data_IF_891486038801
#
_entry.id   IF_891486038801
#
_cell.length_a   1.000
_cell.length_b   1.000
_cell.length_c   1.000
_cell.angle_alpha   90.00
_cell.angle_beta   90.00
_cell.angle_gamma   90.00
#
_symmetry.space_group_name_H-M   'P 1'
#
loop_
_entity.id
_entity.type
_entity.pdbx_description
1 polymer ?
#
# COMPACT_ATOMS: atom_id res chain seq x y z
N UNK A 1 16.59 -5.03 13.95
CA UNK A 1 17.81 -4.04 12.90
C UNK A 1 17.79 -5.13 11.61
N UNK A 2 17.94 -5.00 10.35
CA UNK A 2 17.77 -5.99 9.04
C UNK A 2 19.06 -6.83 9.18
N UNK A 3 18.97 -8.13 8.66
CA UNK A 3 20.76 -8.96 8.57
C UNK A 3 21.62 -8.29 7.83
N UNK A 4 21.18 -7.67 6.59
CA UNK A 4 21.74 -7.54 5.61
C UNK A 4 22.77 -5.45 5.88
N UNK A 5 21.27 -4.89 6.43
CA UNK A 5 22.06 -3.67 7.34
C UNK A 5 23.56 -4.01 7.99
N UNK A 6 23.12 -4.31 9.19
CA UNK A 6 24.07 -5.17 10.44
C UNK A 6 25.12 -5.69 9.27
N UNK A 7 25.08 -6.43 8.48
CA UNK A 7 26.54 -6.44 7.35
C UNK A 7 27.22 -5.89 6.88
N UNK A 8 26.89 -4.13 7.01
CA UNK A 8 27.74 -3.67 6.47
C UNK A 8 28.76 -2.86 7.53
N UNK A 9 28.79 -3.91 8.44
CA UNK A 9 29.88 -3.35 9.31
C UNK A 9 31.20 -2.90 9.04
N UNK A 10 31.62 -1.65 9.01
CA UNK A 10 33.17 -0.65 8.67
C UNK A 10 32.77 0.58 7.85
N UNK A 11 31.61 0.30 6.73
CA UNK A 11 31.52 0.97 5.63
C UNK A 11 30.35 2.07 6.20
N UNK A 12 29.90 2.15 6.87
CA UNK A 12 28.75 3.33 7.40
C UNK A 12 28.67 3.48 8.77
N UNK A 13 28.58 4.65 9.63
CA UNK A 13 28.15 4.82 10.76
C UNK A 13 26.63 4.79 11.05
N UNK A 14 26.55 4.53 12.68
CA UNK A 14 25.32 3.66 13.00
C UNK A 14 24.15 4.75 12.89
N UNK A 15 24.39 5.97 12.72
CA UNK A 15 23.24 6.91 12.08
C UNK A 15 23.04 6.71 10.77
N UNK A 16 23.98 6.36 9.99
CA UNK A 16 23.33 6.07 8.57
C UNK A 16 23.34 4.66 8.68
N UNK A 17 23.18 3.77 9.09
CA UNK A 17 22.35 2.48 9.12
C UNK A 17 21.03 2.76 9.88
N UNK A 18 20.81 3.33 10.53
CA UNK A 18 19.71 3.81 11.43
C UNK A 18 18.45 4.48 10.31
N UNK A 19 19.16 5.28 9.51
CA UNK A 19 18.61 6.38 8.08
C UNK A 19 18.05 5.22 7.40
N UNK A 20 18.77 4.44 7.01
CA UNK A 20 18.63 3.16 5.96
C UNK A 20 17.33 2.21 6.50
N UNK A 21 17.53 1.38 7.49
CA UNK A 21 16.41 1.11 8.59
C UNK A 21 14.95 1.40 7.96
N UNK A 22 15.40 2.88 8.07
CA UNK A 22 14.22 3.63 8.56
C UNK A 22 13.32 3.61 6.95
N UNK A 23 13.57 3.68 6.15
CA UNK A 23 14.01 3.82 4.56
C UNK A 23 12.99 2.55 4.27
N UNK A 24 14.10 1.55 4.75
CA UNK A 24 13.64 -0.05 4.00
C UNK A 24 12.28 -0.13 5.10
N UNK A 25 11.99 -0.16 6.60
CA UNK A 25 10.68 0.07 6.78
C UNK A 25 9.59 0.21 6.43
N UNK A 26 10.15 1.48 5.74
CA UNK A 26 8.91 2.99 5.14
C UNK A 26 8.43 2.34 3.84
N UNK A 27 9.68 1.60 2.83
CA UNK A 27 9.41 0.74 1.83
C UNK A 27 8.31 -0.03 1.93
N UNK A 28 8.51 -1.22 2.82
CA UNK A 28 7.55 -2.36 3.37
C UNK A 28 6.49 -1.94 3.89
N UNK A 29 6.28 -0.88 4.66
CA UNK A 29 5.18 -0.27 4.95
C UNK A 29 4.03 0.32 4.03
N UNK A 30 4.52 1.18 3.05
CA UNK A 30 3.82 1.08 1.65
C UNK A 30 3.66 0.10 1.00
N UNK A 31 4.38 -1.14 0.36
CA UNK A 31 3.86 -1.88 -0.01
C UNK A 31 2.96 -2.75 0.59
N UNK A 32 3.31 -2.98 1.83
CA UNK A 32 1.66 -3.82 2.64
C UNK A 32 0.79 -2.76 2.57
N UNK A 33 0.75 -1.73 2.30
CA UNK A 33 -0.38 -0.71 2.13
C UNK A 33 -1.26 -1.12 0.80
N UNK A 34 0.12 -0.97 -0.22
CA UNK A 34 -0.46 -1.12 -1.62
C UNK A 34 -1.15 -2.76 -1.87
N UNK A 35 -0.43 -3.89 -1.29
CA UNK A 35 -1.38 -4.79 -1.31
C UNK A 35 -2.59 -5.18 -0.77
N UNK A 36 -2.51 -4.50 0.47
CA UNK A 36 -3.64 -4.37 0.81
C UNK A 36 -5.19 -3.61 0.36
N UNK A 37 -5.00 -2.94 -0.21
CA UNK A 37 -5.27 -1.87 -0.84
C UNK A 37 -6.10 -2.44 -2.21
N UNK A 38 -5.06 -3.29 -3.16
CA UNK A 38 -5.58 -4.35 -3.84
C UNK A 38 -6.40 -5.20 -3.75
N UNK A 39 -6.15 -6.28 -2.81
CA UNK A 39 -6.86 -7.23 -2.03
C UNK A 39 -8.66 -6.67 -1.75
N UNK A 40 -8.46 -5.59 -0.87
CA UNK A 40 -9.84 -4.98 -0.65
C UNK A 40 -10.55 -4.47 -1.66
N UNK A 41 -9.76 -3.66 -2.77
CA UNK A 41 -10.78 -3.11 -4.26
C UNK A 41 -10.97 -4.68 -5.12
N UNK A 42 -10.45 -5.63 -4.91
CA UNK A 42 -11.01 -6.77 -5.52
C UNK A 42 -11.97 -7.66 -4.92
N UNK A 43 -11.48 -8.04 -3.61
CA UNK A 43 -12.82 -8.10 -2.45
C UNK A 43 -14.44 -7.54 -3.02
N UNK A 44 -14.49 -5.77 -3.13
CA UNK A 44 -14.96 -5.03 -2.87
C UNK A 44 -15.97 -5.48 -4.70
N UNK A 45 -15.08 -5.22 -5.40
CA UNK A 45 -15.57 -5.98 -6.73
C UNK A 45 -16.40 -7.15 -7.01
N UNK A 46 -15.69 -8.46 -6.27
CA UNK A 46 -16.11 -9.79 -6.32
C UNK A 46 -17.44 -9.43 -5.78
N UNK A 47 -17.74 -9.19 -4.33
CA UNK A 47 -18.89 -8.75 -3.43
C UNK A 47 -19.76 -7.86 -4.16
N UNK A 48 -19.78 -6.89 -4.54
CA UNK A 48 -20.48 -6.10 -5.75
C UNK A 48 -21.19 -6.85 -6.79
N UNK A 49 -20.50 -7.51 -7.73
CA UNK A 49 -20.76 -8.44 -8.58
C UNK A 49 -21.88 -9.43 -8.10
N UNK A 50 -20.95 -10.29 -7.24
CA UNK A 50 -22.13 -11.24 -6.80
C UNK A 50 -23.36 -10.94 -5.95
N UNK A 51 -22.96 -9.91 -5.34
CA UNK A 51 -24.16 -8.88 -4.87
C UNK A 51 -25.82 -9.05 -6.48
N UNK A 52 -25.54 -8.06 -6.95
CA UNK A 52 -26.08 -7.89 -8.65
C UNK A 52 -26.12 -9.20 -9.13
N UNK A 53 -25.24 -10.06 -9.03
CA UNK A 53 -26.04 -11.65 -9.51
C UNK A 53 -27.41 -12.20 -8.95
N UNK A 54 -27.15 -11.74 -7.52
CA UNK A 54 -28.14 -12.27 -6.48
C UNK A 54 -29.10 -11.29 -6.81
N UNK A 55 -29.11 -10.26 -7.13
CA UNK A 55 -30.39 -9.21 -7.35
C UNK A 55 -31.11 -9.11 -8.45
N UNK A 56 -30.32 -10.06 -9.13
CA UNK A 56 -31.15 -10.38 -11.06
C UNK A 56 -31.58 -11.59 -10.89
N UNK A 57 -31.13 -12.51 -10.26
CA UNK A 57 -31.54 -13.60 -10.22
C UNK A 57 -32.63 -13.76 -8.96
N UNK A 58 -33.05 -13.37 -8.21
CA UNK A 58 -33.98 -13.56 -6.89
C UNK A 58 -34.92 -12.35 -7.21
N UNK A 59 -34.53 -11.03 -7.55
CA UNK A 59 -35.90 -10.12 -7.61
C UNK A 59 -35.82 -9.58 -8.72
N UNK A 60 -35.20 -9.31 -9.86
CA UNK A 60 -35.57 -8.83 -11.46
C UNK A 60 -36.31 -9.46 -11.94
N UNK A 61 -35.62 -11.37 -12.32
CA UNK A 61 -35.98 -12.23 -13.00
C UNK A 61 -37.58 -12.56 -12.17
N UNK A 62 -38.29 -12.09 -11.26
CA UNK A 62 -39.36 -12.73 -10.70
C UNK A 62 -40.88 -11.54 -10.43
N UNK A 63 -39.98 -10.08 -10.51
CA UNK A 63 -41.05 -9.06 -10.26
C UNK A 63 -40.18 -7.94 -11.62
N UNK A 64 -40.11 -8.70 -12.66
CA UNK A 64 -39.81 -7.39 -13.54
C UNK A 64 -40.87 -6.19 -14.29
N UNK A 65 -41.91 -6.58 -13.59
CA UNK A 65 -43.20 -6.11 -13.83
C UNK A 65 -43.36 -4.74 -13.46
N UNK A 66 -42.87 -4.78 -12.38
CA UNK A 66 -42.91 -3.13 -11.49
C UNK A 66 -41.79 -2.62 -10.91
N UNK A 67 -41.07 -1.85 -11.10
CA UNK A 67 -40.16 -1.30 -10.03
C UNK A 67 -40.43 -0.67 -9.03
N UNK A 68 -41.71 -0.19 -8.31
CA UNK A 68 -42.26 -0.37 -6.97
C UNK A 68 -42.01 -1.39 -5.98
N UNK A 69 -42.81 -2.52 -7.02
CA UNK A 69 -42.56 -3.76 -6.50
C UNK A 69 -41.20 -4.47 -6.34
N UNK A 70 -39.85 -4.14 -6.99
CA UNK A 70 -38.50 -4.43 -6.79
C UNK A 70 -38.28 -3.58 -5.88
N UNK A 71 -38.67 -2.33 -5.74
CA UNK A 71 -38.15 -1.86 -4.64
C UNK A 71 -38.26 -2.16 -3.78
N UNK A 72 -40.08 -2.74 -2.99
CA UNK A 72 -40.56 -2.94 -1.79
C UNK A 72 -39.57 -4.33 -1.25
N UNK A 73 -39.63 -5.58 -2.42
CA UNK A 73 -38.91 -6.65 -2.08
C UNK A 73 -37.50 -6.26 -1.49
N UNK A 74 -37.09 -5.35 -2.24
CA UNK A 74 -35.45 -5.25 -2.04
C UNK A 74 -35.09 -4.79 -0.65
N UNK A 75 -35.93 -3.34 0.09
CA UNK A 75 -35.95 -2.96 1.19
C UNK A 75 -36.69 -3.86 2.28
N UNK A 76 -37.55 -5.02 1.90
CA UNK A 76 -37.93 -5.55 3.01
C UNK A 76 -37.01 -6.95 3.48
N UNK A 77 -36.03 -7.10 2.74
CA UNK A 77 -35.02 -8.34 3.11
C UNK A 77 -33.71 -7.93 3.67
N UNK A 78 -33.54 -8.24 5.00
CA UNK A 78 -33.15 -7.90 5.92
C UNK A 78 -31.75 -7.98 5.10
N UNK A 79 -31.29 -9.09 4.60
CA UNK A 79 -30.24 -9.49 3.98
C UNK A 79 -29.53 -8.64 2.97
N UNK A 80 -30.55 -7.31 2.05
CA UNK A 80 -29.92 -6.61 1.49
C UNK A 80 -29.28 -5.65 2.30
N UNK A 81 -30.00 -5.44 3.09
CA UNK A 81 -29.07 -3.86 4.18
C UNK A 81 -28.02 -4.51 4.64
N UNK A 82 -27.71 -5.89 4.68
CA UNK A 82 -26.54 -6.04 5.45
C UNK A 82 -25.43 -5.92 4.29
N UNK A 83 -26.20 -6.53 3.05
CA UNK A 83 -25.03 -6.04 2.00
C UNK A 83 -24.64 -5.06 1.81
N UNK A 84 -25.83 -4.31 1.31
CA UNK A 84 -25.43 -2.57 1.35
C UNK A 84 -24.57 -1.27 2.79
N UNK A 85 -24.45 -2.33 3.54
CA UNK A 85 -23.54 -2.22 4.69
C UNK A 85 -22.21 -2.42 4.80
N UNK A 86 -22.20 -3.56 3.86
CA UNK A 86 -21.07 -4.39 4.14
C UNK A 86 -20.44 -3.54 2.58
N UNK A 87 -20.60 -3.07 1.51
CA UNK A 87 -20.47 -2.57 -0.11
C UNK A 87 -19.98 -1.18 0.73
N UNK A 88 -20.74 -0.14 1.43
CA UNK A 88 -20.65 0.80 1.94
C UNK A 88 -19.11 0.77 3.00
N UNK A 89 -18.88 -0.16 3.91
CA UNK A 89 -18.36 -0.71 4.54
C UNK A 89 -16.64 -1.10 3.75
N UNK A 90 -16.65 -1.90 2.80
CA UNK A 90 -15.23 -2.28 1.91
C UNK A 90 -15.02 -1.15 1.30
N UNK A 91 -15.83 -0.12 0.76
CA UNK A 91 -15.44 1.35 -0.23
C UNK A 91 -14.77 1.96 0.90
N UNK A 92 -15.49 2.19 1.90
CA UNK A 92 -14.93 3.50 2.85
C UNK A 92 -13.61 3.03 3.38
N UNK A 93 -13.08 1.58 3.77
CA UNK A 93 -12.20 1.05 3.96
C UNK A 93 -11.40 1.10 3.37
N UNK A 94 -11.33 0.75 1.48
CA UNK A 94 -10.42 1.10 0.62
C UNK A 94 -9.84 2.32 0.85
N UNK A 95 -10.92 3.69 0.58
CA UNK A 95 -10.44 5.25 0.92
C UNK A 95 -9.63 5.25 1.87
N UNK A 96 -9.91 4.73 2.90
CA UNK A 96 -8.82 4.84 4.10
C UNK A 96 -7.55 4.02 3.92
N UNK A 97 -7.54 2.87 3.50
CA UNK A 97 -6.05 2.29 2.92
C UNK A 97 -5.60 3.31 1.86
N UNK A 98 -5.81 3.76 0.65
CA UNK A 98 -5.79 4.89 -0.18
C UNK A 98 -5.26 5.87 0.41
N UNK A 99 -5.73 6.26 1.45
CA UNK A 99 -5.12 7.53 2.15
C UNK A 99 -3.36 7.51 2.84
N UNK A 100 -3.97 5.63 3.62
CA UNK A 100 -2.71 5.90 4.20
C UNK A 100 -1.23 5.46 3.44
N UNK A 101 -1.69 4.81 2.18
CA UNK A 101 -0.84 4.32 1.33
C UNK A 101 0.06 5.76 0.97
N UNK A 102 -0.82 6.29 0.14
CA UNK A 102 -0.42 8.18 -0.15
C UNK A 102 0.50 8.62 1.01
N UNK A 103 0.19 8.36 2.57
CA UNK A 103 0.55 9.47 2.83
C UNK A 103 1.71 8.48 3.06
N UNK A 104 1.98 7.53 3.54
CA UNK A 104 3.54 6.55 3.46
C UNK A 104 4.73 6.70 2.02
N UNK A 105 3.90 6.85 1.21
CA UNK A 105 4.32 7.29 -0.19
C UNK A 105 5.09 7.89 -0.11
N UNK A 106 4.61 9.28 0.27
CA UNK A 106 5.35 10.83 0.79
C UNK A 106 6.15 10.60 1.65
N UNK A 107 5.97 10.25 2.57
CA UNK A 107 7.06 9.91 3.54
C UNK A 107 8.40 9.12 3.20
N UNK A 108 8.10 7.89 2.17
CA UNK A 108 8.93 6.99 1.82
C UNK A 108 9.99 7.49 0.70
N UNK A 109 9.12 8.60 0.07
CA UNK A 109 9.75 9.24 -0.85
C UNK A 109 10.48 10.48 -0.30
N UNK A 110 10.20 11.41 0.77
CA UNK A 110 11.03 11.99 1.28
C UNK A 110 12.29 11.78 2.14
N UNK A 111 12.35 10.78 2.85
CA UNK A 111 13.35 10.39 3.40
C UNK A 111 14.03 9.71 2.79
N UNK A 112 13.69 8.90 1.74
CA UNK A 112 14.75 8.36 0.59
C UNK A 112 15.34 9.89 -0.53
N UNK A 113 14.79 10.59 -0.51
CA UNK A 113 15.56 11.77 -1.22
C UNK A 113 16.33 12.69 0.26
N UNK A 114 16.20 12.94 1.33
CA UNK A 114 16.87 13.56 2.31
C UNK A 114 18.19 12.14 2.55
N UNK A 115 18.25 11.09 2.70
CA UNK A 115 19.39 10.05 2.17
C UNK A 115 20.37 10.54 1.09
N UNK A 116 19.55 10.90 -0.09
CA UNK A 116 20.43 11.42 -1.68
C UNK A 116 21.25 12.73 -1.41
N UNK A 117 20.04 13.76 -0.73
CA UNK A 117 21.05 14.78 -0.57
C UNK A 117 22.14 14.91 0.69
N UNK A 118 21.81 14.32 1.61
CA UNK A 118 22.80 14.36 2.56
C UNK A 118 23.65 13.22 2.34
N UNK A 119 24.14 12.18 1.06
CA UNK A 119 25.04 11.20 1.38
C UNK A 119 26.46 12.24 1.28
N UNK A 120 26.40 12.77 0.58
CA UNK A 120 27.79 13.66 0.99
C UNK A 120 28.24 13.24 2.28
N UNK A 121 27.22 14.31 3.11
CA UNK A 121 27.88 14.29 4.66
C UNK A 121 27.80 12.91 4.97
N UNK A 122 26.70 12.10 4.84
CA UNK A 122 26.66 10.56 5.34
C UNK A 122 27.83 9.85 5.23
N UNK A 123 28.77 9.79 3.95
CA UNK A 123 29.90 8.82 3.74
C UNK A 123 30.84 10.04 3.22
N UNK A 124 31.38 10.38 4.71
CA UNK A 124 32.92 11.39 4.39
C UNK A 124 34.03 10.18 3.79
N UNK A 125 35.36 10.89 3.53
CA UNK A 125 36.46 10.20 3.44
C UNK A 125 36.27 8.39 2.67
N UNK A 126 37.27 7.82 3.40
CA UNK A 126 37.28 6.65 2.57
C UNK A 126 35.87 5.68 2.43
N UNK A 127 35.03 5.98 3.25
CA UNK A 127 33.55 5.56 3.42
C UNK A 127 33.18 6.22 1.90
N UNK A 128 33.26 7.13 1.46
CA UNK A 128 32.64 8.08 0.42
C UNK A 128 32.66 6.59 -1.04
N UNK A 129 34.18 5.66 -0.96
CA UNK A 129 34.16 4.64 -1.82
C UNK A 129 33.18 3.87 -1.78
N UNK A 130 33.28 3.40 -0.46
CA UNK A 130 32.50 1.90 -0.29
C UNK A 130 30.95 2.60 -0.59
N UNK A 131 30.54 3.43 -0.89
CA UNK A 131 28.73 4.20 -0.86
C UNK A 131 28.25 3.24 -2.10
N UNK A 132 28.91 2.64 -2.84
CA UNK A 132 28.48 1.78 -4.19
C UNK A 132 27.76 0.69 -3.81
N UNK A 133 28.65 -0.11 -2.69
CA UNK A 133 28.40 -1.34 -2.34
C UNK A 133 26.80 -0.73 -0.95
N UNK A 134 26.65 0.16 -0.56
CA UNK A 134 25.73 -0.10 0.06
C UNK A 134 24.56 0.34 -0.75
N UNK A 135 24.66 1.45 -1.89
CA UNK A 135 23.43 1.77 -3.13
C UNK A 135 22.86 0.56 -3.86
N UNK A 136 23.99 -0.55 -3.71
CA UNK A 136 24.13 -1.75 -4.75
C UNK A 136 23.06 -2.75 -3.63
N UNK A 137 23.54 -2.99 -2.63
CA UNK A 137 22.74 -3.58 -1.65
C UNK A 137 21.02 -3.48 -1.50
N UNK A 138 21.03 -1.71 -1.22
CA UNK A 138 19.47 -1.51 -1.08
C UNK A 138 19.02 -1.43 -2.55
N UNK A 139 19.52 -1.88 -3.81
CA UNK A 139 18.16 -1.34 -5.04
C UNK A 139 18.82 -3.20 -5.10
N UNK A 140 19.64 -4.24 -4.54
CA UNK A 140 19.68 -5.89 -5.21
C UNK A 140 18.35 -6.31 -3.94
N UNK A 141 18.43 -5.86 -2.80
CA UNK A 141 17.87 -6.49 -1.70
C UNK A 141 16.06 -5.71 -1.72
N UNK A 142 16.35 -4.53 -1.30
CA UNK A 142 15.29 -4.12 -1.19
C UNK A 142 14.60 -3.17 -1.96
N UNK A 143 14.54 -3.23 -3.39
CA UNK A 143 14.61 -2.57 -4.71
C UNK A 143 14.52 -1.16 -4.40
N UNK A 144 15.24 -0.30 -3.50
CA UNK A 144 15.51 1.10 -3.19
C UNK A 144 16.84 1.77 -3.94
N UNK A 145 16.19 2.49 -5.27
CA UNK A 145 16.99 2.95 -5.58
C UNK A 145 17.85 4.22 -5.52
N UNK A 146 19.15 4.62 -5.17
CA UNK A 146 19.72 5.35 -3.80
C UNK A 146 20.74 6.32 -4.97
N UNK A 147 21.11 6.48 -6.59
CA UNK A 147 21.65 7.10 -7.20
C UNK A 147 20.65 8.34 -7.92
N UNK A 148 19.93 8.19 -7.77
CA UNK A 148 19.24 9.46 -8.50
C UNK A 148 17.80 9.85 -7.63
N UNK A 149 17.49 10.93 -7.82
CA UNK A 149 15.90 11.34 -6.46
C UNK A 149 14.73 11.30 -7.75
N UNK A 150 15.48 11.41 -9.00
CA UNK A 150 13.48 11.02 -9.88
C UNK A 150 12.92 9.83 -9.37
N UNK A 151 11.89 10.33 -9.50
CA UNK A 151 10.46 9.09 -9.22
C UNK A 151 10.08 8.07 -10.32
#
# INVERSE_FOLDING_TARGET
>A
MESSIIMLDGDTDQATKQMLENVVKRKKKYEKYKKRHLIVLWAAVFITFGFLYYIYKAILIKYSYSFAEVFSVFVNAQRNMFFLLTAAGLFGYAKILYNKREKTEKEYHALRCEIIDKSKDLWRDDRWKNRHNVFEMMKKEYDINLYHESK
#
